data_IF_712085502730
#
_entry.id   IF_712085502730
#
_cell.length_a   1.000
_cell.length_b   1.000
_cell.length_c   1.000
_cell.angle_alpha   90.00
_cell.angle_beta   90.00
_cell.angle_gamma   90.00
#
_symmetry.space_group_name_H-M   'P 1'
#
loop_
_entity.id
_entity.type
_entity.pdbx_description
1 polymer ?
#
# COMPACT_ATOMS: atom_id res chain seq x y z
N UNK A 1 32.40 -6.43 -49.13
CA UNK A 1 30.68 -7.03 -48.93
C UNK A 1 30.56 -6.38 -48.13
N UNK A 2 29.77 -5.35 -47.51
CA UNK A 2 29.26 -5.15 -46.27
C UNK A 2 27.97 -5.34 -46.07
N UNK A 3 27.43 -6.41 -44.95
CA UNK A 3 25.96 -6.72 -45.08
C UNK A 3 25.42 -5.26 -43.84
N UNK A 4 24.42 -4.88 -44.60
CA UNK A 4 23.91 -4.04 -43.68
C UNK A 4 22.71 -4.54 -43.16
N UNK A 5 23.18 -4.82 -41.30
CA UNK A 5 21.74 -4.69 -40.90
C UNK A 5 20.91 -4.13 -41.00
N UNK A 6 19.36 -5.00 -41.26
CA UNK A 6 17.77 -4.22 -41.50
C UNK A 6 17.40 -4.04 -40.10
N UNK A 7 16.78 -3.17 -39.86
CA UNK A 7 16.41 -2.76 -38.44
C UNK A 7 14.91 -3.10 -38.59
N UNK A 8 14.44 -4.10 -37.46
CA UNK A 8 13.21 -4.53 -37.13
C UNK A 8 12.31 -3.81 -36.53
N UNK A 9 10.78 -3.42 -37.16
CA UNK A 9 10.15 -3.00 -36.24
C UNK A 9 8.25 -3.76 -36.40
N UNK A 10 7.97 -3.72 -34.79
CA UNK A 10 7.54 -4.87 -34.66
C UNK A 10 6.32 -3.93 -34.03
N UNK A 11 4.55 -4.12 -34.36
CA UNK A 11 3.59 -3.39 -33.91
C UNK A 11 2.82 -4.04 -33.00
N UNK A 12 2.09 -4.33 -31.57
CA UNK A 12 1.54 -4.56 -30.84
C UNK A 12 0.73 -5.55 -31.11
N UNK A 13 0.42 -5.32 -32.23
CA UNK A 13 -0.50 -6.34 -33.02
C UNK A 13 0.43 -7.88 -33.96
N UNK A 14 0.92 -8.20 -33.35
CA UNK A 14 2.33 -9.02 -33.71
C UNK A 14 2.80 -8.93 -34.95
N UNK A 15 2.62 -7.92 -36.06
CA UNK A 15 3.52 -7.73 -37.21
C UNK A 15 4.33 -6.82 -37.30
N UNK A 16 5.47 -7.55 -38.04
CA UNK A 16 7.00 -7.05 -38.27
C UNK A 16 6.95 -6.74 -39.45
N UNK A 17 7.65 -4.93 -39.42
CA UNK A 17 7.88 -4.47 -40.43
C UNK A 17 9.70 -4.62 -41.32
N UNK A 18 10.18 -4.33 -42.29
CA UNK A 18 12.06 -3.88 -42.41
C UNK A 18 11.99 -2.92 -42.87
N UNK A 19 10.50 -1.81 -42.78
CA UNK A 19 10.59 -0.66 -43.71
C UNK A 19 10.11 0.31 -42.72
N UNK A 20 10.76 1.85 -42.06
CA UNK A 20 10.14 2.49 -41.21
C UNK A 20 8.39 2.82 -41.86
N UNK A 21 8.62 3.44 -42.72
CA UNK A 21 7.55 4.16 -43.64
C UNK A 21 6.46 3.33 -43.48
N UNK A 22 6.35 2.16 -43.61
CA UNK A 22 5.40 1.14 -43.76
C UNK A 22 5.00 0.47 -42.00
N UNK A 23 5.65 0.92 -41.00
CA UNK A 23 5.20 0.32 -39.97
C UNK A 23 4.94 1.70 -39.49
N UNK A 24 4.86 3.02 -39.89
CA UNK A 24 4.26 4.27 -39.61
C UNK A 24 3.04 4.08 -40.06
N UNK A 25 2.62 3.91 -41.83
CA UNK A 25 1.19 3.99 -42.12
C UNK A 25 0.37 2.68 -41.22
N UNK A 26 1.52 1.79 -41.37
CA UNK A 26 0.19 0.46 -40.57
C UNK A 26 -0.61 0.67 -38.92
N UNK A 27 0.67 1.80 -38.35
CA UNK A 27 -0.06 2.20 -36.44
C UNK A 27 -0.65 3.39 -36.95
N UNK A 28 -1.09 3.90 -37.84
CA UNK A 28 -1.99 4.91 -37.90
C UNK A 28 -3.39 4.25 -38.26
N UNK A 29 -3.70 3.02 -38.76
CA UNK A 29 -4.85 2.41 -39.44
C UNK A 29 -4.94 0.89 -38.49
N UNK A 30 -3.97 0.55 -37.35
CA UNK A 30 -4.63 -0.79 -37.10
C UNK A 30 -4.86 -0.69 -35.66
N UNK A 31 -6.16 -1.37 -35.32
CA UNK A 31 -7.14 -1.30 -34.88
C UNK A 31 -6.72 -1.64 -33.42
N UNK A 32 -5.46 -2.61 -32.91
CA UNK A 32 -5.08 -2.53 -31.96
C UNK A 32 -4.22 -0.93 -31.20
N UNK A 33 -4.04 -0.30 -31.81
CA UNK A 33 -3.37 1.31 -31.78
C UNK A 33 -4.68 2.02 -31.48
N UNK A 34 -5.77 1.73 -32.04
CA UNK A 34 -6.82 3.02 -31.82
C UNK A 34 -7.48 2.28 -30.81
N UNK A 35 -7.54 0.57 -29.99
CA UNK A 35 -7.88 0.38 -28.77
C UNK A 35 -6.99 1.36 -27.51
N UNK A 36 -6.01 1.32 -28.20
CA UNK A 36 -5.35 2.06 -27.04
C UNK A 36 -4.98 3.36 -26.66
N UNK A 37 -5.78 4.16 -27.73
CA UNK A 37 -5.63 5.68 -27.99
C UNK A 37 -7.29 5.94 -28.29
N UNK A 38 -8.50 5.22 -27.20
CA UNK A 38 -9.46 5.78 -26.86
C UNK A 38 -9.54 6.07 -25.57
N UNK A 39 -9.15 7.25 -24.90
CA UNK A 39 -9.55 7.90 -23.69
C UNK A 39 -9.19 9.66 -23.85
N UNK A 40 -9.52 10.17 -25.05
CA UNK A 40 -9.63 11.65 -24.99
C UNK A 40 -9.97 12.11 -26.27
N UNK A 41 -10.66 11.72 -26.51
CA UNK A 41 -11.87 13.00 -27.81
C UNK A 41 -13.43 13.23 -26.91
N UNK A 42 -13.32 14.02 -25.73
CA UNK A 42 -14.18 15.09 -25.53
C UNK A 42 -14.47 15.96 -25.87
N UNK A 43 -15.30 16.82 -27.26
CA UNK A 43 -15.39 17.72 -28.25
C UNK A 43 -15.84 18.82 -26.88
N UNK A 44 -14.78 19.77 -26.97
CA UNK A 44 -14.62 20.71 -26.44
C UNK A 44 -14.88 22.32 -27.05
N UNK A 45 -16.38 22.73 -27.11
CA UNK A 45 -17.06 23.74 -27.25
C UNK A 45 -17.64 24.11 -26.37
N UNK A 46 -17.23 24.69 -25.17
CA UNK A 46 -17.97 24.84 -24.22
C UNK A 46 -17.26 25.44 -22.45
N UNK A 47 -16.02 24.46 -22.34
CA UNK A 47 -15.30 24.44 -21.25
C UNK A 47 -14.25 24.96 -21.37
N UNK A 48 -13.69 25.88 -22.36
CA UNK A 48 -12.55 26.32 -22.55
C UNK A 48 -12.79 27.85 -21.81
N UNK A 49 -14.63 28.70 -22.20
CA UNK A 49 -14.20 29.75 -21.72
C UNK A 49 -14.42 30.24 -19.97
N UNK A 50 -14.71 28.65 -18.96
CA UNK A 50 -15.11 28.49 -18.09
C UNK A 50 -13.58 28.48 -16.84
N UNK A 51 -12.58 27.82 -17.92
CA UNK A 51 -11.45 27.55 -16.95
C UNK A 51 -11.06 28.47 -17.25
N UNK A 52 -10.93 29.63 -18.28
CA UNK A 52 -10.39 30.68 -18.59
C UNK A 52 -10.76 31.92 -17.93
N UNK A 53 -12.16 31.92 -17.44
CA UNK A 53 -12.71 32.89 -16.34
C UNK A 53 -12.63 32.68 -15.20
N UNK A 54 -11.96 31.20 -14.53
CA UNK A 54 -11.75 30.76 -13.18
C UNK A 54 -10.34 30.92 -12.63
N UNK A 55 -9.34 30.73 -14.39
CA UNK A 55 -8.06 30.96 -14.13
C UNK A 55 -7.60 32.74 -13.96
N UNK A 56 -8.37 32.64 -14.72
CA UNK A 56 -8.42 34.98 -13.90
C UNK A 56 -8.74 35.51 -13.03
N UNK A 57 -9.62 34.64 -12.20
CA UNK A 57 -10.81 35.33 -11.01
C UNK A 57 -9.43 34.78 -9.96
N UNK A 58 -8.93 33.29 -10.04
CA UNK A 58 -7.76 33.12 -9.33
C UNK A 58 -6.39 34.05 -9.28
N UNK A 59 -6.07 34.03 -10.22
CA UNK A 59 -4.85 35.40 -10.40
C UNK A 59 -5.81 36.62 -9.40
N UNK A 60 -6.59 37.31 -9.71
CA UNK A 60 -7.19 38.67 -8.79
C UNK A 60 -7.25 38.06 -7.50
N UNK A 61 -7.49 37.43 -7.19
CA UNK A 61 -7.70 36.69 -5.51
C UNK A 61 -5.79 37.19 -4.86
N UNK A 62 -5.13 36.94 -6.13
CA UNK A 62 -3.22 36.73 -5.46
C UNK A 62 -2.80 37.86 -5.53
N UNK A 63 -3.51 39.21 -6.18
CA UNK A 63 -2.45 40.15 -6.36
C UNK A 63 -3.07 41.41 -4.96
N UNK A 64 -4.31 41.01 -3.98
CA UNK A 64 -4.72 42.21 -2.89
C UNK A 64 -3.68 42.12 -1.84
N UNK A 65 -3.16 43.21 -1.38
CA UNK A 65 -2.04 43.17 -0.58
C UNK A 65 -2.31 43.20 0.63
N UNK A 66 -2.32 42.11 1.43
CA UNK A 66 -2.27 41.58 2.33
C UNK A 66 -1.80 43.10 3.58
N UNK A 67 -2.80 43.83 4.16
CA UNK A 67 -2.56 44.99 5.18
C UNK A 67 -2.39 43.90 6.88
N UNK A 68 -1.61 43.33 6.50
CA UNK A 68 -1.43 42.23 7.77
C UNK A 68 -0.51 43.82 9.16
N UNK A 69 -1.39 44.31 9.68
CA UNK A 69 -0.83 44.83 11.15
C UNK A 69 -0.04 43.64 11.93
N UNK A 70 1.19 44.24 12.25
CA UNK A 70 1.83 43.22 13.33
C UNK A 70 1.65 42.89 14.25
N UNK A 71 1.05 41.91 15.49
CA UNK A 71 0.51 42.61 16.61
C UNK A 71 2.28 42.68 17.79
N UNK A 72 1.51 43.84 17.89
CA UNK A 72 2.36 44.10 18.74
C UNK A 72 2.85 43.81 20.02
N UNK A 73 4.01 43.40 19.55
CA UNK A 73 4.47 42.62 21.12
C UNK A 73 4.66 43.55 22.47
N UNK A 74 4.45 43.61 23.27
CA UNK A 74 4.45 44.29 24.54
C UNK A 74 6.12 44.56 24.36
N UNK A 75 6.94 45.78 24.76
CA UNK A 75 8.07 45.47 25.24
C UNK A 75 8.63 45.28 26.54
N UNK A 76 9.27 44.34 26.47
CA UNK A 76 10.12 43.90 28.12
C UNK A 76 11.24 45.16 28.35
N UNK A 77 11.59 46.02 29.12
CA UNK A 77 12.87 46.66 28.91
C UNK A 77 14.07 45.55 29.20
N UNK A 78 14.78 46.11 28.36
CA UNK A 78 16.33 45.67 28.64
C UNK A 78 17.28 45.49 29.73
N UNK A 79 17.59 43.96 30.17
CA UNK A 79 18.66 43.91 30.81
C UNK A 79 19.66 43.50 30.35
N UNK A 80 20.82 43.53 29.62
CA UNK A 80 21.86 43.14 28.84
C UNK A 80 22.61 42.99 30.42
N UNK A 81 22.42 41.40 30.94
CA UNK A 81 23.47 41.28 31.38
C UNK A 81 24.41 40.91 31.63
N UNK A 82 25.60 41.12 31.56
CA UNK A 82 26.94 41.06 31.56
C UNK A 82 27.05 39.68 31.90
N UNK A 83 27.23 38.63 30.85
CA UNK A 83 27.72 37.38 31.06
C UNK A 83 29.18 37.52 31.60
N UNK A 84 29.42 37.65 33.13
CA UNK A 84 30.86 37.27 33.35
C UNK A 84 31.54 36.16 33.84
N UNK A 85 32.51 35.69 33.45
CA UNK A 85 33.19 34.32 33.32
C UNK A 85 32.79 33.40 34.18
N UNK A 86 32.84 32.12 33.57
CA UNK A 86 32.49 30.88 34.15
C UNK A 86 33.05 30.28 35.31
N UNK A 87 32.13 30.64 36.02
CA UNK A 87 32.57 29.76 37.97
C UNK A 87 32.97 28.81 37.51
N UNK A 88 34.84 28.44 37.88
CA UNK A 88 35.52 26.91 37.41
C UNK A 88 34.65 26.28 37.91
N UNK A 89 33.63 25.54 37.53
CA UNK A 89 33.05 24.36 37.76
C UNK A 89 34.12 22.74 37.23
N UNK A 90 34.64 22.34 38.28
CA UNK A 90 35.46 21.27 38.19
C UNK A 90 34.28 20.24 37.73
N UNK A 91 34.51 20.03 36.10
CA UNK A 91 33.43 18.97 35.09
C UNK A 91 34.39 17.42 35.94
N UNK A 92 33.01 17.15 36.48
CA UNK A 92 33.30 15.42 37.12
C UNK A 92 34.18 14.11 35.90
N UNK A 93 34.15 14.25 34.53
CA UNK A 93 34.86 13.94 33.92
C UNK A 93 36.11 14.38 33.27
N UNK A 94 36.51 15.23 33.50
CA UNK A 94 38.14 15.20 33.21
C UNK A 94 38.95 14.60 33.65
N UNK A 95 39.17 13.72 32.54
CA UNK A 95 40.30 12.41 32.88
C UNK A 95 39.66 11.25 31.74
N UNK A 96 38.26 11.11 31.64
CA UNK A 96 37.95 9.72 31.04
C UNK A 96 38.77 9.41 29.56
N UNK A 97 38.91 8.60 29.47
CA UNK A 97 39.60 8.00 27.88
C UNK A 97 38.09 7.49 27.18
N UNK A 98 37.52 8.32 26.43
CA UNK A 98 36.44 7.82 25.76
C UNK A 98 36.97 6.77 24.41
N UNK A 99 38.18 6.98 24.41
CA UNK A 99 38.42 5.90 23.77
C UNK A 99 38.36 4.52 24.25
N UNK A 100 38.22 4.11 25.60
CA UNK A 100 37.96 2.95 26.09
C UNK A 100 36.79 2.12 26.11
N UNK A 101 35.91 3.53 25.52
CA UNK A 101 34.45 3.09 25.49
C UNK A 101 34.21 3.06 24.06
N UNK A 102 35.10 2.99 23.34
CA UNK A 102 34.64 3.20 22.06
C UNK A 102 34.49 1.04 21.44
N UNK A 103 33.42 1.00 21.32
CA UNK A 103 32.94 -0.32 20.80
C UNK A 103 34.07 -0.48 19.17
N UNK A 104 34.29 -1.56 19.54
CA UNK A 104 35.42 -1.87 18.54
C UNK A 104 34.62 -2.43 16.95
N UNK A 105 34.76 -2.00 16.14
CA UNK A 105 33.40 -2.49 14.56
C UNK A 105 33.08 -3.37 14.35
N UNK A 106 33.51 -4.33 15.18
CA UNK A 106 33.31 -6.11 15.10
C UNK A 106 31.96 -6.95 15.97
N UNK A 107 31.33 -5.63 16.27
CA UNK A 107 29.78 -6.55 16.58
C UNK A 107 29.11 -6.64 15.42
N UNK A 108 29.15 -7.90 15.69
CA UNK A 108 27.91 -8.69 14.19
C UNK A 108 27.23 -9.47 15.00
N UNK A 109 26.40 -9.38 15.23
CA UNK A 109 24.95 -9.56 16.04
C UNK A 109 24.58 -10.49 14.79
N UNK A 110 24.58 -11.80 14.67
CA UNK A 110 23.91 -13.07 13.95
C UNK A 110 22.47 -13.13 14.18
N UNK A 111 21.78 -11.92 14.08
CA UNK A 111 20.03 -12.20 14.40
C UNK A 111 19.57 -12.46 13.12
N UNK A 112 18.67 -13.58 13.47
CA UNK A 112 17.66 -14.48 12.28
C UNK A 112 16.27 -13.25 13.12
N UNK A 113 15.66 -12.83 11.62
CA UNK A 113 14.23 -12.15 11.79
C UNK A 113 12.86 -13.51 11.83
N UNK A 114 12.36 -13.69 13.00
CA UNK A 114 11.44 -14.40 12.61
C UNK A 114 9.71 -13.78 12.45
N UNK A 115 9.30 -14.14 11.39
CA UNK A 115 8.18 -13.89 10.84
C UNK A 115 6.90 -14.56 11.87
N UNK A 116 6.28 -14.05 13.24
CA UNK A 116 5.65 -14.79 14.00
C UNK A 116 4.06 -14.37 13.31
N UNK A 117 3.56 -12.87 12.77
CA UNK A 117 2.47 -13.08 12.36
C UNK A 117 3.02 -12.11 10.71
N UNK A 118 2.01 -12.39 9.87
CA UNK A 118 1.74 -11.40 8.83
C UNK A 118 0.16 -11.07 8.74
N UNK A 119 0.58 -9.86 9.10
CA UNK A 119 -0.86 -8.76 9.21
C UNK A 119 -1.64 -8.58 7.71
N UNK A 120 -2.89 -9.15 8.03
CA UNK A 120 -3.90 -8.72 7.07
C UNK A 120 -4.51 -7.52 7.25
N UNK A 121 -4.16 -6.29 6.44
CA UNK A 121 -4.85 -5.09 6.68
C UNK A 121 -5.02 -4.47 4.93
N UNK A 122 -5.53 -3.10 5.20
CA UNK A 122 -5.57 -1.96 4.48
C UNK A 122 -3.99 -1.26 4.43
N UNK A 123 -3.56 -0.86 3.64
CA UNK A 123 -2.24 0.04 3.74
C UNK A 123 -2.71 1.34 4.99
N UNK A 124 -2.01 1.66 5.69
CA UNK A 124 -2.05 3.03 6.23
C UNK A 124 -1.37 4.13 5.59
N UNK A 125 -2.05 5.16 6.54
CA UNK A 125 -2.48 6.58 5.24
C UNK A 125 -1.13 7.18 5.64
N UNK A 126 -0.10 6.99 5.80
CA UNK A 126 1.36 7.15 5.54
C UNK A 126 2.18 6.57 4.97
N UNK A 127 1.89 5.36 4.50
CA UNK A 127 2.35 3.96 3.84
C UNK A 127 2.82 4.02 2.55
N UNK A 128 3.82 4.02 2.50
CA UNK A 128 4.17 3.98 0.74
C UNK A 128 4.33 2.21 0.72
N UNK A 129 3.93 1.76 -0.62
CA UNK A 129 4.12 -0.13 -0.46
C UNK A 129 4.40 -0.16 -1.93
N UNK A 130 4.31 -1.79 -2.13
CA UNK A 130 4.86 -2.13 -3.26
C UNK A 130 3.99 -3.54 -3.16
N UNK A 131 3.05 -3.80 -4.66
CA UNK A 131 2.92 -5.50 -4.88
C UNK A 131 3.56 -5.83 -5.31
N UNK A 132 3.91 -7.24 -5.19
CA UNK A 132 4.54 -8.65 -5.44
C UNK A 132 4.40 -8.26 -7.30
N UNK A 133 4.82 -8.30 -8.34
CA UNK A 133 4.39 -8.96 -9.74
C UNK A 133 4.72 -10.21 -10.27
N UNK A 134 3.77 -11.04 -10.74
CA UNK A 134 4.11 -12.08 -11.03
C UNK A 134 3.67 -12.77 -12.56
N UNK A 135 4.19 -12.99 -13.35
CA UNK A 135 2.88 -13.37 -14.83
C UNK A 135 2.67 -14.50 -14.29
N UNK A 136 2.25 -15.17 -13.62
CA UNK A 136 0.89 -16.36 -12.93
C UNK A 136 0.43 -16.11 -12.09
N UNK A 137 0.33 -14.45 -11.57
CA UNK A 137 -0.34 -13.80 -10.28
C UNK A 137 -0.32 -15.24 -9.37
N UNK A 138 0.30 -15.54 -8.62
CA UNK A 138 0.37 -16.16 -7.21
C UNK A 138 0.71 -15.70 -6.33
N UNK A 139 0.98 -14.36 -6.54
CA UNK A 139 1.24 -13.19 -5.49
C UNK A 139 -0.61 -12.36 -4.51
N UNK A 140 -1.23 -13.01 -5.49
CA UNK A 140 -2.75 -13.05 -4.90
C UNK A 140 -3.50 -14.20 -4.68
N UNK A 141 -4.14 -14.04 -3.91
CA UNK A 141 -5.40 -15.37 -3.43
C UNK A 141 -6.57 -15.03 -2.97
N UNK A 142 -7.54 -15.32 -3.39
CA UNK A 142 -9.37 -15.11 -3.10
C UNK A 142 -9.91 -16.24 -2.52
N UNK A 143 -10.45 -16.17 -1.35
CA UNK A 143 -11.42 -17.41 -0.86
C UNK A 143 -13.01 -16.70 -0.34
N UNK A 144 -13.63 -17.26 0.28
CA UNK A 144 -14.56 -16.97 0.82
C UNK A 144 -14.06 -16.57 2.37
N UNK A 145 -14.54 -15.81 3.07
CA UNK A 145 -13.80 -15.46 4.60
C UNK A 145 -15.26 -14.85 5.40
N UNK A 146 -14.95 -14.88 6.46
CA UNK A 146 -15.82 -14.35 7.44
C UNK A 146 -15.03 -12.91 7.94
N UNK A 147 -15.36 -11.77 8.24
CA UNK A 147 -14.86 -10.55 8.65
C UNK A 147 -15.75 -9.97 9.89
N UNK A 148 -15.34 -10.24 11.08
CA UNK A 148 -16.07 -9.93 12.23
C UNK A 148 -15.10 -8.60 13.17
N UNK A 149 -15.90 -7.43 13.91
CA UNK A 149 -15.84 -6.58 14.76
C UNK A 149 -15.14 -7.23 16.04
N UNK A 150 -14.12 -6.96 16.42
CA UNK A 150 -13.48 -7.46 17.42
C UNK A 150 -12.70 -6.20 18.11
N UNK A 151 -13.40 -5.84 18.60
CA UNK A 151 -13.12 -4.40 19.19
C UNK A 151 -13.28 -3.10 18.21
N UNK A 152 -12.01 -2.85 18.05
CA UNK A 152 -11.18 -1.48 16.87
C UNK A 152 -11.08 -2.44 16.16
N UNK A 153 -10.65 -3.06 15.73
CA UNK A 153 -9.93 -3.80 14.55
C UNK A 153 -10.97 -4.95 13.89
N UNK A 154 -10.92 -5.32 12.65
CA UNK A 154 -11.65 -6.16 11.94
C UNK A 154 -10.86 -6.99 12.28
N UNK A 155 -11.29 -8.32 12.19
CA UNK A 155 -10.55 -9.63 12.34
C UNK A 155 -11.43 -10.74 11.31
N UNK A 156 -10.31 -11.23 10.86
CA UNK A 156 -10.65 -11.96 8.95
C UNK A 156 -10.45 -13.40 9.31
N UNK A 157 -11.50 -14.34 9.33
CA UNK A 157 -11.38 -15.69 9.62
C UNK A 157 -11.28 -16.53 7.93
N UNK A 158 -10.30 -17.50 7.84
CA UNK A 158 -10.71 -18.35 6.64
C UNK A 158 -12.31 -19.55 7.04
N UNK A 159 -13.08 -19.88 6.20
CA UNK A 159 -13.88 -20.65 6.50
C UNK A 159 -13.21 -21.70 5.18
N UNK A 160 -14.07 -22.93 6.07
CA UNK A 160 -13.45 -24.04 5.26
C UNK A 160 -14.88 -24.61 4.38
N UNK A 161 -15.17 -24.86 2.89
CA UNK A 161 -15.62 -24.94 2.13
C UNK A 161 -17.07 -25.48 2.19
N UNK A 162 -16.74 -26.61 3.70
CA UNK A 162 -18.06 -27.46 3.77
C UNK A 162 -18.88 -26.69 5.32
N UNK A 163 -18.44 -25.20 5.44
CA UNK A 163 -19.05 -24.31 6.29
C UNK A 163 -20.09 -23.35 5.95
N UNK A 164 -19.44 -23.49 4.32
CA UNK A 164 -19.74 -22.26 3.96
C UNK A 164 -21.76 -21.76 3.51
N UNK A 165 -22.41 -23.05 3.36
CA UNK A 165 -23.98 -23.33 3.47
C UNK A 165 -23.94 -22.76 4.95
N UNK A 166 -23.81 -23.35 6.05
CA UNK A 166 -23.69 -22.63 7.26
C UNK A 166 -23.76 -21.31 7.57
N UNK A 167 -23.15 -20.15 6.49
CA UNK A 167 -22.33 -19.19 6.80
C UNK A 167 -22.94 -18.26 5.97
N UNK A 168 -23.54 -18.94 4.41
CA UNK A 168 -23.79 -18.23 3.51
C UNK A 168 -23.73 -16.37 3.07
N UNK A 169 -24.97 -16.55 4.03
CA UNK A 169 -25.17 -14.44 4.36
C UNK A 169 -23.87 -13.79 5.25
N UNK A 170 -23.07 -14.66 5.76
CA UNK A 170 -21.75 -13.77 6.04
C UNK A 170 -20.40 -13.25 5.50
N UNK A 171 -20.08 -14.69 4.55
CA UNK A 171 -19.27 -14.65 3.64
C UNK A 171 -18.96 -13.62 2.68
N UNK A 172 -18.05 -13.33 2.55
CA UNK A 172 -17.41 -12.30 1.52
C UNK A 172 -16.44 -13.04 0.77
N UNK A 173 -16.29 -12.88 -0.43
CA UNK A 173 -15.55 -12.91 -1.39
C UNK A 173 -14.23 -11.79 -1.33
N UNK A 174 -13.03 -12.34 -0.71
CA UNK A 174 -12.00 -11.46 -0.84
C UNK A 174 -10.71 -11.98 -1.17
N UNK A 175 -10.41 -11.24 -2.17
CA UNK A 175 -8.43 -11.71 -2.81
C UNK A 175 -7.81 -10.74 -1.40
N UNK A 176 -6.31 -11.22 -1.14
CA UNK A 176 -5.15 -10.78 -0.60
C UNK A 176 -4.19 -10.85 -1.71
N UNK A 177 -3.62 -10.11 -1.49
CA UNK A 177 -2.67 -8.96 -1.98
C UNK A 177 -0.94 -9.28 -1.28
N UNK A 178 -0.56 -9.82 -1.35
CA UNK A 178 1.05 -9.63 -0.60
C UNK A 178 1.72 -8.54 -1.20
N UNK A 179 2.02 -8.10 -0.04
CA UNK A 179 2.49 -6.06 -0.40
C UNK A 179 3.97 -6.04 0.82
N UNK A 180 4.52 -5.42 0.18
CA UNK A 180 6.19 -4.73 0.92
C UNK A 180 6.56 -3.21 1.27
N UNK A 181 6.40 -3.06 2.38
CA UNK A 181 6.35 -1.64 3.02
C UNK A 181 7.87 -1.00 3.07
N UNK A 182 8.12 0.10 2.79
CA UNK A 182 9.42 0.93 2.98
C UNK A 182 10.46 0.40 3.62
N UNK A 183 10.16 -0.21 4.99
CA UNK A 183 10.32 -0.41 5.80
C UNK A 183 10.88 -2.28 5.78
N UNK A 184 10.43 -2.63 4.59
CA UNK A 184 10.51 -3.90 4.52
C UNK A 184 9.58 -4.99 5.23
N UNK A 185 8.37 -4.43 5.65
CA UNK A 185 7.21 -5.07 5.88
C UNK A 185 6.74 -6.20 5.20
N UNK A 186 6.24 -7.13 5.23
CA UNK A 186 5.94 -7.98 4.58
C UNK A 186 3.82 -7.89 4.84
N UNK A 187 3.17 -7.82 4.51
CA UNK A 187 1.52 -7.93 5.17
C UNK A 187 0.74 -8.34 3.61
N UNK A 188 0.20 -8.96 4.10
CA UNK A 188 -1.28 -8.98 2.90
C UNK A 188 -2.70 -7.80 3.18
N UNK A 189 -2.69 -7.03 1.75
CA UNK A 189 -3.79 -6.10 1.84
C UNK A 189 -5.33 -7.17 1.31
N UNK A 190 -6.40 -7.41 2.30
CA UNK A 190 -7.70 -7.60 1.52
C UNK A 190 -8.55 -6.57 0.61
N UNK A 191 -8.83 -7.51 0.05
CA UNK A 191 -9.63 -6.10 -0.79
C UNK A 191 -11.36 -7.14 -1.48
N UNK A 192 -12.36 -6.98 -0.77
CA UNK A 192 -13.62 -7.56 -1.17
C UNK A 192 -13.81 -7.36 -2.77
N UNK A 193 -14.00 -8.06 -3.33
CA UNK A 193 -14.30 -8.36 -5.09
C UNK A 193 -15.67 -8.21 -4.83
N UNK A 194 -16.84 -8.71 -4.55
CA UNK A 194 -18.02 -8.31 -4.49
C UNK A 194 -18.67 -7.94 -3.63
N UNK A 195 -19.73 -7.47 -2.97
CA UNK A 195 -20.40 -7.48 -2.08
C UNK A 195 -21.62 -8.27 -1.57
N UNK A 196 -22.55 -7.66 -0.60
CA UNK A 196 -23.42 -8.94 -0.38
C UNK A 196 -24.62 -8.72 -1.55
N UNK A 197 -24.76 -7.80 -2.40
CA UNK A 197 -25.60 -7.57 -3.78
C UNK A 197 -25.08 -7.98 -4.71
N UNK A 198 -23.69 -8.67 -5.00
CA UNK A 198 -23.14 -8.77 -6.24
C UNK A 198 -22.42 -8.01 -6.56
N UNK A 199 -22.24 -6.71 -6.28
CA UNK A 199 -21.25 -5.19 -6.94
C UNK A 199 -20.10 -5.59 -6.32
N UNK A 200 -19.52 -5.01 -7.31
CA UNK A 200 -17.72 -4.46 -6.73
C UNK A 200 -18.17 -2.89 -6.08
N UNK A 201 -18.39 -2.39 -4.92
CA UNK A 201 -17.94 -0.88 -4.47
C UNK A 201 -16.77 -0.02 -4.74
N UNK A 202 -17.24 1.29 -5.26
CA UNK A 202 -15.88 2.52 -5.57
C UNK A 202 -14.59 1.84 -5.00
N UNK A 203 -14.51 1.75 -3.17
CA UNK A 203 -13.75 1.47 -2.52
C UNK A 203 -12.38 0.66 -3.14
N UNK A 204 -13.23 -0.65 -2.66
CA UNK A 204 -12.45 -2.38 -3.41
C UNK A 204 -12.02 -2.02 -5.07
N UNK A 205 -12.87 -1.27 -5.69
CA UNK A 205 -12.04 -1.01 -7.19
C UNK A 205 -11.48 -0.13 -7.06
N UNK A 206 -11.16 0.77 -6.74
CA UNK A 206 -9.94 1.71 -6.32
C UNK A 206 -8.79 1.45 -6.36
N UNK A 207 -8.88 0.19 -4.87
CA UNK A 207 -8.08 -0.29 -4.25
C UNK A 207 -7.33 -1.15 -5.20
N UNK A 208 -8.17 -1.93 -5.69
CA UNK A 208 -7.41 -2.65 -6.99
C UNK A 208 -6.47 -2.02 -7.98
N UNK A 209 -7.04 -1.03 -8.77
CA UNK A 209 -6.20 0.20 -9.23
C UNK A 209 -5.11 0.13 -9.21
N UNK A 210 -5.24 0.44 -7.62
CA UNK A 210 -4.08 1.04 -6.70
C UNK A 210 -2.94 0.12 -6.25
N UNK A 211 -3.57 -1.23 -6.22
CA UNK A 211 -2.24 -2.46 -6.26
C UNK A 211 -1.69 -2.81 -7.47
N UNK A 212 -2.31 -2.43 -8.82
CA UNK A 212 -1.84 -2.59 -9.98
C UNK A 212 -0.40 -2.11 -10.31
N UNK A 213 -0.84 -0.25 -9.81
CA UNK A 213 0.19 0.39 -10.03
C UNK A 213 0.95 0.14 -8.97
N UNK A 214 0.68 -0.55 -7.83
CA UNK A 214 1.60 -1.05 -6.67
C UNK A 214 2.95 -2.07 -7.58
N UNK A 215 2.38 -2.56 -8.34
CA UNK A 215 3.58 -4.06 -8.96
C UNK A 215 4.73 -3.07 -9.85
N UNK A 216 4.80 -1.75 -10.29
CA UNK A 216 5.86 -1.26 -11.04
C UNK A 216 6.33 0.24 -10.20
N UNK A 217 5.57 0.71 -9.15
CA UNK A 217 5.51 2.04 -8.46
C UNK A 217 5.54 1.64 -7.28
N UNK A 218 6.37 2.77 -6.07
CA UNK A 218 5.87 2.63 -4.81
C UNK A 218 4.94 3.69 -4.70
N UNK A 219 3.75 2.53 -4.27
CA UNK A 219 2.17 3.84 -3.93
C UNK A 219 1.52 4.05 -2.57
N UNK A 220 1.24 5.21 -2.28
CA UNK A 220 0.14 5.17 -0.63
C UNK A 220 -1.04 5.37 -1.54
N UNK A 221 -2.04 4.46 -0.65
CA UNK A 221 -3.36 4.35 -1.12
C UNK A 221 -4.14 5.53 0.32
N UNK A 222 -4.65 6.90 -0.35
CA UNK A 222 -4.95 7.93 0.15
C UNK A 222 -6.64 7.42 0.49
N UNK A 223 -7.24 7.48 1.48
CA UNK A 223 -8.46 7.42 1.58
C UNK A 223 -9.25 8.98 1.22
N UNK A 224 -10.28 8.70 0.55
CA UNK A 224 -11.10 10.31 0.23
C UNK A 224 -12.63 10.22 0.28
N UNK A 225 -12.92 10.41 1.29
CA UNK A 225 -14.79 10.52 1.66
C UNK A 225 -15.14 11.69 0.43
N UNK A 226 -14.44 12.44 0.36
CA UNK A 226 -15.09 13.44 -0.78
C UNK A 226 -15.70 12.41 -2.37
N UNK A 227 -14.87 11.26 -2.69
CA UNK A 227 -14.58 10.81 -3.77
C UNK A 227 -15.22 8.96 -3.47
N UNK A 228 -15.73 8.95 -2.20
CA UNK A 228 -15.73 7.62 -1.84
C UNK A 228 -14.81 6.30 -2.56
N UNK A 229 -13.47 6.84 -2.17
CA UNK A 229 -12.59 6.18 -3.17
C UNK A 229 -11.34 6.58 -2.49
N UNK A 230 -10.19 5.51 -3.21
CA UNK A 230 -8.96 5.83 -2.27
C UNK A 230 -7.95 6.45 -3.58
N UNK A 231 -7.29 7.25 -3.37
CA UNK A 231 -6.46 8.05 -4.54
C UNK A 231 -5.58 7.48 -4.23
N UNK A 232 -4.35 7.48 -5.15
CA UNK A 232 -3.02 7.05 -5.44
C UNK A 232 -2.06 8.16 -5.09
N UNK A 233 -1.33 8.15 -4.12
CA UNK A 233 -0.34 9.35 -3.98
C UNK A 233 1.58 8.11 -4.30
N UNK A 234 1.89 8.78 -5.38
CA UNK A 234 3.07 8.32 -5.83
C UNK A 234 4.18 9.04 -4.98
N UNK A 235 5.85 8.52 -4.18
CA UNK A 235 6.63 9.49 -3.89
C UNK A 235 7.09 10.50 -4.72
N UNK A 236 7.48 11.89 -4.41
CA UNK A 236 8.48 12.69 -5.32
C UNK A 236 10.03 12.06 -5.33
N UNK A 237 10.30 11.12 -4.31
CA UNK A 237 11.58 11.03 -4.66
C UNK A 237 11.68 9.73 -5.02
N UNK A 238 13.06 8.65 -5.33
CA UNK A 238 13.19 7.77 -5.90
C UNK A 238 13.51 6.73 -4.61
N UNK A 239 12.43 5.50 -4.36
CA UNK A 239 12.50 4.98 -3.06
C UNK A 239 13.15 3.98 -3.23
N UNK A 240 13.58 3.69 -4.51
CA UNK A 240 14.55 2.66 -5.12
C UNK A 240 13.29 1.28 -5.18
N UNK A 241 14.04 -0.29 -5.77
CA UNK A 241 13.13 -1.02 -5.94
C UNK A 241 12.75 -1.90 -4.60
N UNK A 242 11.62 -2.57 -3.95
CA UNK A 242 11.30 -3.63 -3.01
C UNK A 242 12.00 -4.62 -2.65
N UNK A 243 12.92 -4.90 -1.82
CA UNK A 243 13.96 -5.72 -1.01
C UNK A 243 13.20 -7.03 -0.61
N UNK A 244 12.15 -7.84 -1.24
CA UNK A 244 11.87 -9.38 -1.05
C UNK A 244 12.45 -10.45 -0.58
N UNK A 245 12.14 -11.24 0.53
CA UNK A 245 13.26 -11.88 1.06
C UNK A 245 13.13 -13.50 0.31
N UNK A 246 14.18 -14.07 -0.30
CA UNK A 246 13.74 -15.02 -1.02
C UNK A 246 13.72 -16.04 -0.07
N UNK A 247 13.44 -16.25 1.57
CA UNK A 247 12.96 -17.57 2.02
C UNK A 247 12.62 -16.79 3.43
N UNK A 248 11.55 -16.90 4.30
CA UNK A 248 11.13 -16.21 5.72
C UNK A 248 11.35 -17.64 6.77
N UNK A 249 11.80 -17.14 7.69
CA UNK A 249 11.92 -18.23 9.01
C UNK A 249 10.45 -17.48 10.07
N UNK A 250 10.07 -18.87 10.64
CA UNK A 250 9.11 -18.70 11.02
C UNK A 250 9.07 -18.82 12.69
N UNK A 251 8.11 -18.74 13.27
CA UNK A 251 8.60 -18.68 15.17
C UNK A 251 8.83 -20.50 15.24
N UNK A 252 8.61 -21.12 14.56
CA UNK A 252 9.52 -22.62 14.64
C UNK A 252 11.20 -22.56 14.96
N UNK A 253 11.67 -21.39 14.07
CA UNK A 253 12.43 -21.34 13.59
C UNK A 253 12.68 -22.66 12.04
N UNK A 254 11.99 -22.73 11.39
CA UNK A 254 11.50 -23.45 9.72
C UNK A 254 12.03 -22.58 8.92
N UNK A 255 12.70 -22.43 8.28
CA UNK A 255 12.97 -21.69 6.92
C UNK A 255 12.53 -21.73 5.84
N UNK A 256 11.47 -21.24 5.02
CA UNK A 256 10.66 -21.57 4.05
C UNK A 256 10.87 -21.11 2.47
N UNK A 257 10.39 -21.36 1.20
CA UNK A 257 10.76 -20.25 0.73
C UNK A 257 9.60 -19.39 0.52
N UNK A 258 9.67 -17.88 0.23
CA UNK A 258 8.79 -16.90 -0.07
C UNK A 258 8.04 -17.65 -0.86
N UNK A 259 6.92 -17.30 -0.70
CA UNK A 259 5.42 -17.94 -1.96
C UNK A 259 4.18 -17.03 -0.84
N UNK A 260 3.33 -17.81 -1.71
CA UNK A 260 1.74 -16.81 -1.22
C UNK A 260 1.20 -18.09 -0.14
N UNK A 261 1.47 -19.40 0.03
CA UNK A 261 1.48 -20.08 0.98
C UNK A 261 1.92 -20.10 2.36
N UNK A 262 3.28 -19.95 1.99
CA UNK A 262 3.80 -19.11 3.65
C UNK A 262 2.87 -18.17 4.51
N UNK A 263 3.08 -17.03 3.84
CA UNK A 263 1.93 -16.18 4.42
C UNK A 263 0.95 -16.16 4.47
N UNK A 264 -0.04 -17.01 3.97
CA UNK A 264 -1.45 -17.50 4.48
C UNK A 264 -1.33 -18.22 5.89
N UNK A 265 -0.02 -19.06 6.04
CA UNK A 265 -0.29 -19.83 7.07
C UNK A 265 0.47 -19.30 8.37
N UNK A 266 1.24 -18.24 8.11
CA UNK A 266 1.18 -17.29 9.19
C UNK A 266 0.35 -16.38 9.52
N UNK A 267 -0.08 -16.12 8.44
CA UNK A 267 -1.73 -15.08 9.19
C UNK A 267 -2.80 -15.29 9.54
N UNK A 268 -3.21 -16.70 9.01
CA UNK A 268 -4.26 -17.54 9.65
C UNK A 268 -3.86 -18.79 10.81
N UNK A 269 -3.34 -17.97 11.72
CA UNK A 269 -3.22 -19.16 12.91
C UNK A 269 -4.93 -20.13 13.08
N UNK A 270 -4.46 -21.29 13.59
CA UNK A 270 -5.51 -22.45 13.64
C UNK A 270 -7.20 -22.04 14.32
N UNK A 271 -6.87 -20.95 15.03
CA UNK A 271 -7.72 -20.21 15.75
C UNK A 271 -8.67 -18.92 15.02
N UNK A 272 -7.85 -18.94 13.90
CA UNK A 272 -8.90 -17.89 12.64
C UNK A 272 -8.96 -18.76 11.28
N UNK A 273 -9.61 -20.26 11.27
CA UNK A 273 -9.88 -21.14 10.47
C UNK A 273 -10.86 -21.64 11.21
N UNK A 274 -12.19 -21.50 10.34
CA UNK A 274 -13.54 -21.68 11.00
C UNK A 274 -13.62 -23.05 9.56
N UNK A 275 -13.13 -24.31 10.45
CA UNK A 275 -13.58 -25.66 9.88
C UNK A 275 -14.69 -26.89 10.32
N UNK A 276 -15.63 -26.27 11.61
CA UNK A 276 -16.65 -27.05 12.10
C UNK A 276 -17.44 -25.97 12.89
N UNK A 277 -18.63 -26.49 12.95
CA UNK A 277 -19.65 -25.56 13.88
C UNK A 277 -19.36 -25.89 15.33
N UNK A 278 -18.34 -26.65 16.17
CA UNK A 278 -17.89 -26.10 17.17
C UNK A 278 -17.08 -24.89 17.78
N UNK A 279 -16.33 -24.14 16.14
CA UNK A 279 -15.74 -22.90 16.37
C UNK A 279 -16.41 -22.19 17.27
N UNK A 280 -15.64 -21.32 17.90
CA UNK A 280 -16.14 -20.61 19.13
C UNK A 280 -16.72 -19.55 18.34
N UNK A 281 -16.42 -18.69 17.12
CA UNK A 281 -16.95 -18.08 16.26
C UNK A 281 -18.27 -18.26 15.71
N UNK A 282 -18.62 -19.54 15.51
CA UNK A 282 -19.59 -20.46 15.28
C UNK A 282 -21.16 -20.04 16.14
N UNK A 283 -20.52 -20.11 17.73
CA UNK A 283 -21.23 -20.09 18.77
C UNK A 283 -21.62 -18.85 19.12
N UNK A 284 -20.98 -17.92 18.22
CA UNK A 284 -21.07 -16.44 18.03
C UNK A 284 -22.01 -15.99 17.57
N UNK A 285 -22.13 -15.87 16.27
CA UNK A 285 -23.00 -15.96 15.68
C UNK A 285 -24.44 -16.65 15.60
N UNK A 286 -24.87 -17.79 15.80
CA UNK A 286 -25.82 -18.89 15.90
C UNK A 286 -26.40 -18.75 17.31
N UNK A 287 -25.96 -17.47 18.21
CA UNK A 287 -26.63 -17.02 19.47
C UNK A 287 -26.56 -18.07 20.53
N UNK A 288 -25.94 -19.28 19.96
CA UNK A 288 -25.48 -20.48 21.29
C UNK A 288 -24.51 -19.74 22.30
N UNK A 289 -24.72 -18.83 23.01
CA UNK A 289 -23.86 -18.25 24.23
C UNK A 289 -24.78 -19.10 25.08
N UNK A 290 -23.84 -19.89 26.20
CA UNK A 290 -24.34 -21.03 27.38
C UNK A 290 -25.21 -20.05 27.98
N UNK A 291 -26.54 -20.80 27.93
CA UNK A 291 -26.74 -20.26 29.13
C UNK A 291 -26.58 -21.82 30.10
N UNK A 292 -25.87 -20.54 30.82
CA UNK A 292 -26.14 -21.12 32.80
C UNK A 292 -27.97 -21.13 33.12
N UNK A 293 -27.91 -22.37 32.92
CA UNK A 293 -29.13 -22.50 33.72
C UNK A 293 -28.07 -22.89 35.44
N UNK A 294 -27.95 -22.10 35.97
CA UNK A 294 -27.72 -22.41 37.67
C UNK A 294 -28.93 -22.81 38.36
N UNK A 295 -29.20 -23.97 38.73
CA UNK A 295 -30.02 -24.37 39.60
C UNK A 295 -29.98 -23.64 40.93
#
# INVERSE_FOLDING_TARGET
MSGVSKTKFTCNCGREFEEEKKFQQHTTNCAVFKAGAIANVIDNSGVKSDIEKQAEAAKQLLEQPEQHEKPEQPEQPGIIAKFTAPVEAKRPFAGADFNAFRLSDTYNPQTITLYTEVPIRKPKRFEFFRTREDSEGTWKWAARMLEMEEGMDKILYLVAPKMYDAMAEDLRQIELHAAINTDGTIFLINVTLVDRSGKQNHWSESMLKILEMAKTEWVQAKSSKAVAAYIPVVPISNLGEPRWPAEITTRDRVTIPLNMDALLHIAFPEDRIIENADHPVMKKITGATGGQLGE
#
